data_IF_985376786065
#
_entry.id   IF_985376786065
#
_cell.length_a   1.000
_cell.length_b   1.000
_cell.length_c   1.000
_cell.angle_alpha   90.00
_cell.angle_beta   90.00
_cell.angle_gamma   90.00
#
_symmetry.space_group_name_H-M   'P 1'
#
loop_
_entity.id
_entity.type
_entity.pdbx_description
1 polymer ?
#
# COMPACT_ATOMS: atom_id res chain seq x y z
N UNK A 1 6.03 0.80 13.42
CA UNK A 1 6.56 0.90 12.15
C UNK A 1 5.18 -0.45 11.98
N UNK A 2 4.63 -0.20 10.94
CA UNK A 2 3.42 -0.98 10.58
C UNK A 2 2.10 0.02 10.95
N UNK A 3 1.09 -0.05 9.72
CA UNK A 3 -0.37 0.33 9.90
C UNK A 3 -1.20 -0.19 10.39
N UNK A 4 -0.76 -0.59 11.63
CA UNK A 4 -2.35 -1.69 12.25
C UNK A 4 -2.94 -1.05 13.62
N UNK A 5 -4.13 -2.11 14.02
CA UNK A 5 -4.70 -1.71 14.71
C UNK A 5 -3.70 -1.23 16.44
N UNK A 6 -2.48 -1.79 16.39
CA UNK A 6 -1.99 -1.71 17.75
C UNK A 6 -1.38 -0.54 17.43
N UNK A 7 -0.70 0.12 16.16
CA UNK A 7 0.14 1.26 16.07
C UNK A 7 -0.65 2.08 16.25
N UNK A 8 -1.77 2.08 15.91
CA UNK A 8 -2.66 3.33 16.00
C UNK A 8 -3.10 3.98 17.27
N UNK A 9 -3.11 2.89 17.56
CA UNK A 9 -3.98 2.81 19.31
C UNK A 9 -2.98 3.41 20.20
N UNK A 10 -0.85 2.60 20.03
CA UNK A 10 -0.34 3.12 20.16
C UNK A 10 0.18 5.33 20.12
N UNK A 11 -0.44 5.68 19.06
CA UNK A 11 -0.36 6.71 18.59
C UNK A 11 -1.21 7.70 19.21
N UNK A 12 -2.47 7.02 19.71
CA UNK A 12 -3.83 7.44 20.09
C UNK A 12 -3.61 8.06 21.82
N UNK A 13 -2.99 6.92 22.16
CA UNK A 13 -2.56 6.38 23.74
C UNK A 13 -1.34 7.83 24.04
N UNK A 14 -0.70 8.44 22.61
CA UNK A 14 0.47 9.35 23.00
C UNK A 14 2.00 8.23 23.35
N UNK A 15 1.84 6.68 23.14
CA UNK A 15 2.93 6.08 23.06
C UNK A 15 3.90 5.93 22.12
N UNK A 16 3.87 6.23 20.86
CA UNK A 16 4.24 6.50 19.69
C UNK A 16 4.10 8.01 19.27
N UNK A 17 5.48 8.58 18.73
CA UNK A 17 5.41 9.75 18.07
C UNK A 17 5.10 9.94 16.86
N UNK A 18 5.21 8.22 16.17
CA UNK A 18 5.21 8.48 14.58
C UNK A 18 5.40 6.94 14.00
N UNK A 19 4.93 5.94 13.64
CA UNK A 19 4.41 5.63 12.52
C UNK A 19 4.35 5.01 10.98
N UNK A 20 4.77 4.47 10.52
CA UNK A 20 4.62 4.73 8.92
C UNK A 20 4.27 3.09 8.33
N UNK A 21 3.92 3.21 7.21
CA UNK A 21 3.58 1.57 6.76
C UNK A 21 2.80 1.74 4.74
N UNK A 22 2.61 0.75 4.57
CA UNK A 22 2.85 0.46 3.25
C UNK A 22 3.98 -0.45 2.50
N UNK A 23 4.23 -0.84 2.77
CA UNK A 23 5.97 -1.56 2.23
C UNK A 23 5.04 -2.73 1.64
N UNK A 24 4.48 -3.48 3.30
CA UNK A 24 3.83 -5.11 2.84
C UNK A 24 3.02 -4.73 0.79
N UNK A 25 2.85 -4.08 1.06
CA UNK A 25 2.26 -3.79 -0.11
C UNK A 25 2.98 -4.32 -1.73
N UNK A 26 4.86 -4.01 -1.40
CA UNK A 26 5.53 -4.52 -2.28
C UNK A 26 5.47 -5.60 -2.70
N UNK A 27 5.05 -6.87 -1.74
CA UNK A 27 5.01 -8.34 -1.94
C UNK A 27 3.25 -8.51 -3.11
N UNK A 28 2.43 -7.37 -2.62
CA UNK A 28 1.72 -7.66 -3.58
C UNK A 28 1.62 -7.20 -5.10
N UNK A 29 2.85 -6.00 -5.36
CA UNK A 29 2.75 -5.61 -6.80
C UNK A 29 3.82 -6.63 -6.95
N UNK A 30 4.62 -6.81 -6.28
CA UNK A 30 5.80 -8.23 -6.94
C UNK A 30 5.13 -9.60 -7.39
N UNK A 31 4.06 -10.07 -6.84
CA UNK A 31 3.52 -10.69 -7.33
C UNK A 31 2.46 -10.51 -9.10
N UNK A 32 1.98 -9.53 -9.04
CA UNK A 32 1.37 -9.07 -10.02
C UNK A 32 1.80 -8.95 -11.14
N UNK A 33 3.40 -8.45 -11.12
CA UNK A 33 4.21 -8.41 -12.33
C UNK A 33 4.77 -9.58 -12.64
N UNK A 34 5.19 -10.52 -11.62
CA UNK A 34 5.15 -11.96 -11.48
C UNK A 34 4.72 -12.38 -13.06
N UNK A 35 2.96 -12.37 -12.43
CA UNK A 35 1.57 -13.21 -13.14
C UNK A 35 1.72 -12.78 -14.58
N UNK A 36 1.71 -11.34 -14.80
CA UNK A 36 1.99 -10.82 -15.79
C UNK A 36 3.26 -11.43 -17.00
N UNK A 37 4.47 -11.78 -16.56
CA UNK A 37 5.71 -12.14 -17.10
C UNK A 37 5.37 -13.33 -17.20
N UNK A 38 4.75 -14.56 -16.10
CA UNK A 38 4.27 -15.80 -16.42
C UNK A 38 3.89 -15.27 -17.40
N UNK A 39 2.64 -14.78 -17.84
CA UNK A 39 1.52 -14.62 -18.79
C UNK A 39 1.78 -13.70 -20.52
N UNK A 40 3.58 -13.92 -20.30
CA UNK A 40 4.36 -13.70 -22.04
C UNK A 40 4.15 -11.85 -21.91
N UNK A 41 3.98 -10.95 -20.96
CA UNK A 41 4.24 -9.58 -20.61
C UNK A 41 5.56 -8.82 -20.58
N UNK A 42 6.12 -8.27 -21.13
CA UNK A 42 7.66 -7.93 -20.55
C UNK A 42 7.39 -7.01 -19.21
N UNK A 43 8.50 -7.45 -18.53
CA UNK A 43 8.68 -6.48 -17.37
C UNK A 43 9.58 -4.91 -17.64
N UNK A 44 8.92 -4.14 -17.70
CA UNK A 44 8.83 -2.94 -18.39
C UNK A 44 9.43 -2.35 -17.32
N UNK A 45 9.38 -2.56 -15.93
CA UNK A 45 9.59 -1.68 -14.71
C UNK A 45 10.28 -2.86 -13.66
N UNK A 46 11.61 -2.90 -13.30
CA UNK A 46 12.28 -4.29 -12.19
C UNK A 46 11.77 -3.34 -10.60
N UNK A 47 12.03 -1.97 -10.92
CA UNK A 47 12.38 -1.13 -9.59
C UNK A 47 10.80 -0.61 -9.04
N UNK A 48 10.13 -1.20 -8.49
CA UNK A 48 9.07 -0.28 -8.22
C UNK A 48 8.89 0.74 -6.50
N UNK A 49 8.97 1.96 -7.09
CA UNK A 49 9.25 2.46 -6.02
C UNK A 49 7.70 2.47 -5.62
N UNK A 50 7.71 2.91 -3.85
CA UNK A 50 6.15 2.87 -2.99
C UNK A 50 6.98 3.78 -2.23
N UNK A 51 5.75 5.15 -1.70
CA UNK A 51 5.86 6.16 -0.89
C UNK A 51 5.08 5.70 0.37
N UNK A 52 6.09 5.19 1.59
CA UNK A 52 5.16 5.07 2.65
C UNK A 52 3.96 5.70 3.18
N UNK A 53 3.29 5.54 3.61
CA UNK A 53 2.39 6.26 4.67
C UNK A 53 2.33 6.61 5.92
N UNK A 54 2.99 8.08 6.17
CA UNK A 54 3.34 8.21 7.71
C UNK A 54 2.16 8.78 8.29
N UNK A 55 2.63 8.47 9.50
CA UNK A 55 1.56 9.21 10.47
C UNK A 55 2.39 9.59 11.41
N UNK A 56 1.75 10.83 11.83
CA UNK A 56 3.03 11.71 12.31
C UNK A 56 2.18 12.63 13.92
N UNK A 57 0.57 12.28 13.61
CA UNK A 57 -0.30 13.08 14.80
C UNK A 57 -1.35 12.36 15.02
N UNK A 58 -2.13 12.50 16.21
CA UNK A 58 -3.24 11.78 16.59
C UNK A 58 -4.47 11.78 15.47
N UNK A 59 -4.37 12.85 15.06
CA UNK A 59 -5.70 13.21 14.00
C UNK A 59 -5.25 12.43 12.88
N UNK A 60 -3.90 12.50 12.21
CA UNK A 60 -4.10 11.41 11.05
C UNK A 60 -4.00 9.76 11.70
N UNK A 61 -3.55 9.55 12.73
CA UNK A 61 -4.14 8.00 13.36
C UNK A 61 -5.62 7.84 13.44
N UNK A 62 -6.08 9.07 13.73
CA UNK A 62 -7.81 9.01 13.70
C UNK A 62 -7.94 8.65 12.53
N UNK A 63 -7.78 9.72 11.39
CA UNK A 63 -8.12 9.40 9.74
C UNK A 63 -7.52 7.69 9.10
N UNK A 64 -6.41 7.55 9.57
CA UNK A 64 -5.90 5.90 8.99
C UNK A 64 -7.31 4.98 10.01
N UNK A 65 -7.17 5.09 11.05
CA UNK A 65 -8.55 4.08 11.94
C UNK A 65 -9.96 4.08 11.03
N UNK A 66 -10.19 5.40 11.08
CA UNK A 66 -12.03 6.08 10.39
C UNK A 66 -12.00 5.13 8.86
N UNK A 67 -11.18 5.17 8.17
CA UNK A 67 -10.92 5.79 6.75
C UNK A 67 -10.66 4.41 5.97
N UNK A 68 -9.20 4.03 6.48
CA UNK A 68 -8.71 3.02 5.77
C UNK A 68 -8.43 1.47 6.59
N UNK A 69 -9.10 1.36 7.98
CA UNK A 69 -8.93 0.37 8.34
C UNK A 69 -10.21 -0.31 8.77
N UNK A 70 -10.44 -1.40 8.57
CA UNK A 70 -9.62 -2.81 7.56
C UNK A 70 -8.58 -2.20 6.37
N UNK A 71 -8.31 -2.23 6.08
CA UNK A 71 -7.58 -1.90 4.50
C UNK A 71 -8.47 -2.26 3.25
N UNK A 72 -8.94 -1.57 2.34
CA UNK A 72 -9.61 -1.70 1.05
C UNK A 72 -9.07 -3.36 0.31
N UNK A 73 -9.87 -3.69 -0.49
CA UNK A 73 -9.39 -4.92 -0.63
C UNK A 73 -9.07 -4.61 -1.87
N UNK A 74 -7.82 -4.96 -2.48
CA UNK A 74 -7.24 -4.40 -3.96
C UNK A 74 -7.69 -5.38 -4.54
N UNK A 75 -8.24 -4.96 -6.01
CA UNK A 75 -8.25 -5.85 -7.02
C UNK A 75 -7.34 -6.69 -8.16
N UNK A 76 -6.78 -7.49 -7.63
CA UNK A 76 -5.47 -8.23 -8.83
C UNK A 76 -5.82 -7.48 -10.10
N UNK A 77 -7.66 -8.35 -10.51
CA UNK A 77 -7.43 -7.99 -12.23
C UNK A 77 -7.10 -6.42 -12.76
N UNK A 78 -7.93 -5.54 -12.02
CA UNK A 78 -7.10 -4.06 -12.27
C UNK A 78 -5.82 -3.50 -12.32
N UNK A 79 -5.06 -4.40 -11.95
CA UNK A 79 -3.84 -3.54 -12.14
C UNK A 79 -2.82 -4.65 -12.55
N UNK A 80 -3.54 -5.93 -13.38
CA UNK A 80 -2.78 -7.27 -14.38
C UNK A 80 -2.48 -6.84 -15.77
N UNK A 81 -1.97 -6.49 -16.63
CA UNK A 81 -1.69 -6.01 -17.64
C UNK A 81 -2.69 -7.29 -18.45
N UNK A 82 -2.86 -8.78 -17.93
CA UNK A 82 -3.14 -10.01 -18.66
C UNK A 82 -4.81 -9.01 -18.77
N UNK A 83 -5.19 -8.66 -18.10
CA UNK A 83 -6.92 -8.89 -17.24
C UNK A 83 -7.21 -7.47 -17.86
N UNK A 84 -6.40 -6.57 -17.57
CA UNK A 84 -6.58 -4.67 -17.88
C UNK A 84 -6.10 -4.12 -18.90
N UNK A 85 -5.20 -4.73 -19.45
CA UNK A 85 -4.62 -4.23 -20.93
C UNK A 85 -4.07 -2.93 -20.68
N UNK A 86 -3.54 -2.49 -19.84
CA UNK A 86 -2.94 -1.77 -19.22
C UNK A 86 -1.70 -1.37 -18.34
N UNK A 87 -0.54 -1.00 -19.01
CA UNK A 87 0.86 -0.79 -18.15
C UNK A 87 0.04 0.40 -17.00
N UNK A 88 0.12 -0.50 -15.40
CA UNK A 88 -0.84 0.14 -14.33
C UNK A 88 0.75 0.57 -13.83
N UNK A 89 0.92 1.97 -14.39
CA UNK A 89 2.67 2.66 -13.59
C UNK A 89 1.84 3.15 -12.22
N UNK A 90 0.70 3.24 -11.93
CA UNK A 90 -0.13 3.74 -10.51
C UNK A 90 0.41 2.25 -9.45
N UNK A 91 1.21 2.17 -9.38
CA UNK A 91 1.53 2.20 -7.38
C UNK A 91 1.20 3.44 -6.89
N UNK A 92 -0.11 3.46 -6.51
CA UNK A 92 -0.91 4.50 -5.94
C UNK A 92 -0.06 4.85 -4.44
N UNK A 93 0.46 6.16 -4.55
CA UNK A 93 0.76 6.66 -3.17
C UNK A 93 -0.60 6.62 -2.11
N UNK A 94 0.16 6.28 -1.09
CA UNK A 94 -1.06 6.22 0.00
C UNK A 94 -0.25 7.50 1.28
N UNK A 95 -1.23 8.20 0.72
CA UNK A 95 -0.91 9.92 1.44
C UNK A 95 -2.08 9.72 2.33
N UNK A 96 -1.73 9.66 3.67
CA UNK A 96 -2.56 9.71 4.92
C UNK A 96 -2.22 10.76 5.42
N UNK A 97 -3.23 11.67 4.98
CA UNK A 97 -3.32 13.26 5.24
C UNK A 97 -4.32 13.42 6.68
#
# INVERSE_FOLDING_TARGET
>A
MDLNDEAVKAMLDGRYAFTAGGHWLMGGFAAAIMYDYLNGFEIDERDVQLVLAEVQSKEAAITLQQKWLPFPAWDFKEHSKKYSGKNTKQYTELRIQ
#
